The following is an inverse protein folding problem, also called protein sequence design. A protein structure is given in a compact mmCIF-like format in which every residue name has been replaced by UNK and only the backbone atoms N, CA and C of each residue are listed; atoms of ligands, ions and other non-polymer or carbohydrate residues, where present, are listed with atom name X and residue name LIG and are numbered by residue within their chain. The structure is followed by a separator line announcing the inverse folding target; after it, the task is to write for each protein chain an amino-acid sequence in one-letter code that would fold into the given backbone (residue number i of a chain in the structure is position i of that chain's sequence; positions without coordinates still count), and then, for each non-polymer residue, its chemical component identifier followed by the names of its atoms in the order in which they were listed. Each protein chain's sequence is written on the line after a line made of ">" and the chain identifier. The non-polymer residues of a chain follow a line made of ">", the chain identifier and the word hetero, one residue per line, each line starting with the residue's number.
data_IF_314125349090
#
_entry.id   IF_314125349090
#
_cell.length_a   1.000
_cell.length_b   1.000
_cell.length_c   1.000
_cell.angle_alpha   90.00
_cell.angle_beta   90.00
_cell.angle_gamma   90.00
#
_symmetry.space_group_name_H-M   'P 1'
#
loop_
_entity.id
_entity.type
_entity.pdbx_description
1 polymer ?
#
# COMPACT_ATOMS: atom_id res chain seq x y z
N UNK A 1 -23.19 6.89 -28.49
CA UNK A 1 -22.03 8.10 -27.84
C UNK A 1 -21.59 7.83 -26.61
N UNK A 2 -20.52 7.23 -25.84
CA UNK A 2 -20.24 7.38 -24.43
C UNK A 2 -19.74 8.42 -24.28
N UNK A 3 -20.07 9.79 -23.68
CA UNK A 3 -19.31 10.19 -23.02
C UNK A 3 -18.66 10.01 -22.31
N UNK A 4 -17.34 10.68 -22.57
CA UNK A 4 -15.80 10.71 -22.46
C UNK A 4 -15.92 11.51 -21.24
N UNK A 5 -15.93 10.76 -19.87
CA UNK A 5 -16.27 11.56 -18.37
C UNK A 5 -14.58 11.72 -18.11
N UNK A 6 -14.56 12.69 -18.45
CA UNK A 6 -13.37 13.92 -18.03
C UNK A 6 -12.84 13.18 -16.75
N UNK A 7 -11.62 12.58 -16.86
CA UNK A 7 -10.95 11.77 -15.40
C UNK A 7 -10.30 12.99 -14.44
N UNK A 8 -10.51 13.17 -13.30
CA UNK A 8 -9.99 13.77 -12.83
C UNK A 8 -8.73 12.69 -11.90
N UNK A 9 -7.44 13.56 -11.57
CA UNK A 9 -6.66 13.22 -11.29
C UNK A 9 -5.81 13.36 -9.90
N UNK A 10 -5.69 12.93 -9.10
CA UNK A 10 -5.92 13.18 -7.49
C UNK A 10 -4.13 12.52 -7.29
N UNK A 11 -3.32 13.17 -6.43
CA UNK A 11 -2.10 12.58 -5.79
C UNK A 11 -2.67 12.57 -4.38
N UNK A 12 -2.45 11.40 -3.72
CA UNK A 12 -2.89 11.35 -2.76
C UNK A 12 -1.37 10.44 -1.52
N UNK A 13 -0.78 10.94 -0.36
CA UNK A 13 0.26 11.07 0.15
C UNK A 13 -0.37 9.92 1.15
N UNK A 14 0.82 8.87 1.01
CA UNK A 14 0.92 7.76 2.31
C UNK A 14 2.16 8.10 2.81
N UNK A 15 1.85 9.39 3.59
CA UNK A 15 2.82 9.79 4.88
C UNK A 15 3.56 8.78 6.16
N UNK A 16 4.68 8.23 5.97
CA UNK A 16 4.82 7.90 7.12
C UNK A 16 5.87 8.29 8.08
N UNK A 17 5.72 8.17 9.47
CA UNK A 17 6.60 8.94 10.19
C UNK A 17 8.17 7.75 9.92
N UNK A 18 8.94 8.00 10.16
CA UNK A 18 10.21 7.69 9.83
C UNK A 18 10.35 7.38 11.26
N UNK A 19 10.17 7.56 12.44
CA UNK A 19 11.14 6.80 13.75
C UNK A 19 9.80 6.10 14.17
N UNK A 20 8.11 6.36 14.01
CA UNK A 20 7.39 5.17 14.42
C UNK A 20 6.55 4.25 13.89
N UNK A 21 6.99 4.59 12.05
CA UNK A 21 6.13 3.54 11.49
C UNK A 21 4.60 4.22 10.64
N UNK A 22 4.39 5.60 11.79
CA UNK A 22 2.59 5.56 11.98
C UNK A 22 2.29 6.73 10.51
N UNK A 23 1.13 6.16 10.26
CA UNK A 23 0.72 6.83 9.09
C UNK A 23 -0.33 8.05 9.30
N UNK A 24 -0.08 9.57 8.73
CA UNK A 24 -1.02 10.44 8.97
C UNK A 24 -2.03 10.21 8.21
N UNK A 25 -3.00 10.34 8.90
CA UNK A 25 -4.69 10.54 8.08
C UNK A 25 -4.82 12.25 8.64
N UNK A 26 -6.28 12.33 7.85
CA UNK A 26 -6.48 13.87 7.83
C UNK A 26 -8.52 13.62 8.16
N UNK A 27 -9.12 14.39 8.73
CA UNK A 27 -10.43 14.39 9.04
C UNK A 27 -10.85 15.16 7.62
N UNK A 28 -12.38 15.01 6.85
CA UNK A 28 -12.56 15.70 6.10
C UNK A 28 -13.30 16.85 6.27
N UNK A 29 -13.35 18.00 6.41
CA UNK A 29 -13.57 18.96 6.65
C UNK A 29 -15.32 19.27 6.15
N UNK A 30 -16.02 20.26 7.20
CA UNK A 30 -17.04 20.20 7.07
C UNK A 30 -17.61 20.95 5.37
N UNK A 31 -18.65 20.67 4.96
CA UNK A 31 -19.12 20.59 3.58
C UNK A 31 -18.62 19.96 2.05
N UNK A 32 -17.26 19.05 2.54
CA UNK A 32 -17.12 18.39 1.65
C UNK A 32 -17.95 17.18 1.72
N UNK A 33 -17.98 16.25 0.68
CA UNK A 33 -18.33 14.77 0.58
C UNK A 33 -17.61 13.95 1.82
N UNK A 34 -18.58 13.26 2.47
CA UNK A 34 -17.90 12.46 3.33
C UNK A 34 -17.33 13.18 4.33
N UNK A 35 -17.79 14.51 4.85
CA UNK A 35 -17.46 15.56 5.91
C UNK A 35 -17.24 14.24 7.56
N UNK A 36 -15.95 14.20 7.99
CA UNK A 36 -15.67 13.96 9.12
C UNK A 36 -15.61 12.24 9.25
N UNK A 37 -15.27 12.15 7.61
CA UNK A 37 -14.62 10.13 7.65
C UNK A 37 -13.35 10.91 7.42
N UNK A 38 -12.43 10.14 7.69
CA UNK A 38 -10.64 9.86 7.83
C UNK A 38 -10.18 9.65 6.02
N UNK A 39 -9.05 10.33 5.98
CA UNK A 39 -8.33 10.32 4.76
C UNK A 39 -7.21 10.08 4.41
N UNK A 40 -6.42 10.00 3.76
CA UNK A 40 -5.22 10.35 3.39
C UNK A 40 -5.08 11.77 2.69
N UNK A 41 -4.06 12.55 3.30
CA UNK A 41 -3.86 13.85 2.54
C UNK A 41 -3.51 13.72 1.09
N UNK A 42 -4.07 14.88 0.61
CA UNK A 42 -3.21 15.22 -1.07
C UNK A 42 -4.79 15.74 -1.86
N UNK A 43 -4.28 15.98 -3.32
CA UNK A 43 -5.53 16.58 -3.84
C UNK A 43 -4.83 16.88 -5.45
N UNK A 44 -6.53 17.58 -5.85
CA UNK A 44 -6.06 17.61 -7.32
C UNK A 44 -4.86 17.42 -8.16
N UNK A 45 -4.46 17.24 -9.38
CA UNK A 45 -3.22 17.45 -9.88
C UNK A 45 -3.74 18.85 -10.62
N UNK A 46 -3.32 19.84 -10.80
CA UNK A 46 -3.34 21.18 -12.17
C UNK A 46 -2.82 20.97 -12.89
N UNK A 47 -3.20 21.66 -14.28
CA UNK A 47 -2.77 21.42 -15.39
C UNK A 47 -0.93 21.44 -15.54
N UNK A 48 -0.40 20.06 -15.80
CA UNK A 48 1.13 20.33 -15.96
C UNK A 48 1.79 19.92 -15.53
N UNK A 49 1.15 19.36 -14.06
CA UNK A 49 1.67 19.13 -12.57
C UNK A 49 1.95 17.46 -13.04
N UNK A 50 3.32 16.85 -12.52
CA UNK A 50 3.28 15.83 -11.99
C UNK A 50 2.61 15.52 -11.22
N UNK A 51 2.54 14.10 -10.69
CA UNK A 51 1.80 13.77 -9.17
C UNK A 51 2.73 13.87 -7.93
N UNK A 52 3.79 13.70 -8.22
CA UNK A 52 4.83 14.30 -7.15
C UNK A 52 4.89 16.30 -6.63
N UNK A 53 4.39 17.20 -8.39
CA UNK A 53 4.24 18.17 -7.90
C UNK A 53 3.08 18.68 -7.08
N UNK A 54 2.03 17.88 -7.42
CA UNK A 54 0.62 17.89 -6.90
C UNK A 54 0.85 17.84 -5.77
N UNK A 55 1.40 16.52 -5.06
CA UNK A 55 1.46 16.32 -3.46
C UNK A 55 2.70 16.77 -2.64
N UNK A 56 3.72 17.37 -3.43
CA UNK A 56 4.18 19.02 -2.74
C UNK A 56 3.68 19.63 -2.38
N UNK A 57 2.70 20.39 -3.54
CA UNK A 57 1.71 21.13 -3.19
C UNK A 57 0.69 21.80 -2.01
N UNK A 58 -0.07 20.54 -2.38
CA UNK A 58 -1.28 20.10 -1.46
C UNK A 58 -0.65 19.65 0.10
N UNK A 59 0.01 19.31 0.22
CA UNK A 59 0.61 19.09 1.34
C UNK A 59 1.37 20.27 2.26
N UNK A 60 2.12 21.07 1.46
CA UNK A 60 2.43 22.17 1.99
C UNK A 60 0.75 23.55 2.20
N UNK A 61 -0.12 23.86 1.31
CA UNK A 61 -0.92 24.18 1.24
C UNK A 61 -1.84 23.97 2.27
N UNK A 62 -1.96 22.45 2.67
CA UNK A 62 -3.33 21.79 3.81
C UNK A 62 -2.47 21.39 5.23
N UNK A 63 -1.12 21.44 5.16
CA UNK A 63 -0.84 20.71 6.47
C UNK A 63 0.61 21.83 7.00
N UNK A 64 1.06 22.77 6.07
CA UNK A 64 2.31 23.13 6.22
C UNK A 64 3.58 22.53 6.03
N UNK A 65 3.67 21.35 5.57
CA UNK A 65 4.45 20.36 5.43
C UNK A 65 5.48 20.47 3.82
N UNK A 66 6.63 20.09 3.83
CA UNK A 66 7.22 20.38 2.56
C UNK A 66 7.96 18.81 2.39
N UNK A 67 7.46 17.84 1.31
CA UNK A 67 7.50 16.60 1.16
C UNK A 67 9.27 16.85 0.45
N UNK A 68 10.17 16.10 0.90
CA UNK A 68 11.98 16.48 -0.24
C UNK A 68 11.59 14.75 -1.13
N UNK A 69 11.10 14.14 -0.99
CA UNK A 69 10.99 12.66 -1.55
C UNK A 69 9.82 11.85 -1.24
N UNK A 70 9.35 11.59 -2.80
CA UNK A 70 7.94 9.96 -2.95
C UNK A 70 8.14 9.54 -3.80
N UNK A 71 7.77 8.14 -3.25
CA UNK A 71 8.13 6.69 -4.25
C UNK A 71 6.60 6.78 -4.87
N UNK A 72 6.69 6.69 -6.21
CA UNK A 72 5.13 5.70 -7.13
C UNK A 72 5.06 4.34 -6.18
N UNK A 73 3.59 4.31 -5.79
CA UNK A 73 3.26 2.82 -5.18
C UNK A 73 2.22 2.21 -5.79
N UNK A 74 1.06 2.33 -5.99
CA UNK A 74 -0.23 2.21 -6.68
C UNK A 74 -1.10 3.33 -7.51
N UNK A 75 -2.12 3.01 -8.11
CA UNK A 75 -3.13 3.84 -9.01
C UNK A 75 -4.19 3.13 -8.57
N UNK A 76 -5.20 4.38 -8.21
CA UNK A 76 -6.79 3.27 -8.24
C UNK A 76 -7.92 4.48 -9.24
N UNK A 77 -8.42 3.66 -9.92
CA UNK A 77 -9.82 4.68 -10.66
C UNK A 77 -10.80 3.96 -9.87
N UNK A 78 -12.02 5.31 -9.66
CA UNK A 78 -13.26 5.01 -8.62
C UNK A 78 -14.11 5.79 -9.25
N UNK A 79 -15.26 5.20 -10.06
CA UNK A 79 -16.36 5.96 -10.83
C UNK A 79 -17.49 6.02 -9.21
N UNK A 80 -17.69 7.56 -9.19
CA UNK A 80 -18.72 7.94 -8.52
C UNK A 80 -20.04 8.87 -9.14
N UNK A 81 -21.08 8.68 -8.98
CA UNK A 81 -22.08 9.60 -9.67
C UNK A 81 -21.97 10.57 -10.24
N UNK A 82 -20.61 11.59 -9.52
CA UNK A 82 -20.71 12.77 -9.96
C UNK A 82 -18.98 12.67 -10.81
N UNK A 83 -18.32 11.95 -10.61
CA UNK A 83 -17.03 12.09 -11.26
C UNK A 83 -16.29 10.46 -11.30
N UNK A 84 -15.18 10.83 -12.72
CA UNK A 84 -14.83 9.38 -12.10
C UNK A 84 -12.90 9.97 -11.99
N UNK A 85 -12.55 9.53 -10.98
CA UNK A 85 -11.47 9.98 -10.35
C UNK A 85 -10.06 8.42 -10.09
N UNK A 86 -8.85 9.14 -10.67
CA UNK A 86 -7.79 8.61 -10.77
C UNK A 86 -7.26 8.59 -9.84
N UNK A 87 -6.69 8.02 -8.59
CA UNK A 87 -6.22 8.25 -7.38
C UNK A 87 -4.47 7.39 -7.42
N UNK A 88 -3.78 8.54 -7.44
CA UNK A 88 -2.06 7.87 -7.63
C UNK A 88 -1.92 8.07 -5.79
N UNK A 89 -1.32 6.91 -5.77
CA UNK A 89 -0.75 6.84 -4.26
C UNK A 89 0.82 6.85 -4.25
N UNK A 90 1.32 7.67 -3.64
CA UNK A 90 2.37 7.48 -3.32
C UNK A 90 3.45 7.70 -1.93
N UNK A 91 3.99 7.00 -1.56
CA UNK A 91 4.67 6.65 0.13
C UNK A 91 5.73 7.99 -0.11
N UNK A 92 5.62 8.33 0.96
CA UNK A 92 7.00 9.36 1.81
C UNK A 92 7.23 9.26 3.37
N UNK A 93 8.58 8.80 3.25
CA UNK A 93 8.91 9.28 4.71
C UNK A 93 9.83 10.53 5.05
N UNK A 94 9.70 11.25 4.23
CA UNK A 94 10.68 12.15 3.87
C UNK A 94 10.35 13.54 3.62
N UNK A 95 10.09 14.25 4.84
CA UNK A 95 9.34 15.64 4.85
C UNK A 95 10.16 16.55 5.76
N UNK A 96 10.00 17.64 5.74
CA UNK A 96 10.09 19.04 6.97
C UNK A 96 8.75 19.59 7.20
N UNK A 97 9.45 19.50 8.43
CA UNK A 97 7.81 20.54 9.62
C UNK A 97 6.97 19.03 10.26
N UNK A 98 5.94 19.78 11.04
CA UNK A 98 4.86 19.75 11.91
C UNK A 98 3.63 19.53 11.26
N UNK A 99 2.69 18.34 10.94
CA UNK A 99 1.54 18.59 10.36
C UNK A 99 0.71 20.41 11.29
N UNK A 100 0.40 21.22 10.28
CA UNK A 100 -0.17 21.94 11.51
C UNK A 100 -1.96 22.19 10.19
N UNK A 101 -2.78 21.96 11.26
CA UNK A 101 -4.26 22.33 10.78
C UNK A 101 -4.49 23.87 9.66
N UNK A 102 -4.05 23.66 8.36
CA UNK A 102 -4.42 25.23 8.00
C UNK A 102 -5.94 24.95 7.13
N UNK A 103 -6.77 24.35 7.13
CA UNK A 103 -8.14 24.23 6.48
C UNK A 103 -9.28 23.20 7.28
N UNK A 104 -8.65 23.40 9.02
CA UNK A 104 -10.08 23.06 9.86
C UNK A 104 -10.13 21.65 10.33
N UNK A 105 -9.50 21.01 9.44
CA UNK A 105 -9.01 19.50 9.86
C UNK A 105 -8.43 18.53 10.98
N UNK A 106 -8.78 17.43 11.37
CA UNK A 106 -8.19 16.49 12.27
C UNK A 106 -7.00 15.90 12.21
N UNK A 107 -6.04 15.99 12.74
CA UNK A 107 -4.86 14.74 12.15
C UNK A 107 -4.39 14.01 13.05
N UNK A 108 -4.29 12.61 12.79
CA UNK A 108 -3.80 11.55 13.15
C UNK A 108 -2.98 10.96 13.02
N UNK A 109 -1.71 10.47 13.48
CA UNK A 109 -0.67 9.27 13.36
C UNK A 109 -1.53 8.02 14.07
N UNK A 110 -1.84 7.28 12.52
CA UNK A 110 -2.31 6.01 13.12
C UNK A 110 -1.38 4.50 12.55
N UNK A 111 -1.36 3.38 13.51
CA UNK A 111 -0.51 2.45 13.26
C UNK A 111 -1.36 1.87 12.08
N UNK A 112 -0.50 1.39 11.18
CA UNK A 112 -1.28 0.35 10.04
C UNK A 112 -1.74 -0.83 10.19
N UNK A 113 -1.08 -1.36 11.69
CA UNK A 113 -1.86 -2.89 12.18
C UNK A 113 -2.92 -2.48 12.85
N UNK A 114 -3.47 -1.45 13.42
CA UNK A 114 -4.65 -1.15 13.86
C UNK A 114 -5.54 -0.37 12.83
N UNK A 115 -5.84 -0.31 11.73
CA UNK A 115 -6.69 0.01 10.94
C UNK A 115 -7.94 -0.76 11.18
N UNK A 116 -8.13 -1.74 10.84
CA UNK A 116 -9.43 -2.55 11.67
C UNK A 116 -10.00 -2.09 12.95
N UNK A 117 -9.10 -1.53 13.83
CA UNK A 117 -9.81 -1.49 15.39
C UNK A 117 -9.69 0.11 15.86
N UNK A 118 -9.17 1.10 14.92
CA UNK A 118 -9.89 2.72 14.44
C UNK A 118 -11.04 2.88 15.26
N UNK A 119 -11.14 3.63 16.25
CA UNK A 119 -12.70 4.32 16.41
C UNK A 119 -12.77 5.70 15.33
N UNK A 120 -12.80 5.38 13.89
CA UNK A 120 -12.50 5.91 13.06
C UNK A 120 -13.29 5.90 11.93
N UNK A 121 -14.07 6.73 11.31
CA UNK A 121 -14.97 6.64 10.31
C UNK A 121 -14.02 6.38 8.86
N UNK A 122 -13.33 5.45 8.34
CA UNK A 122 -11.84 5.81 7.37
C UNK A 122 -12.85 5.42 5.70
N UNK A 123 -12.63 6.20 4.94
CA UNK A 123 -12.96 6.14 3.40
C UNK A 123 -12.22 4.75 3.46
N UNK A 124 -13.19 3.91 2.12
CA UNK A 124 -12.83 2.49 2.05
C UNK A 124 -11.37 2.33 1.80
N UNK A 125 -10.81 3.23 1.00
CA UNK A 125 -9.55 3.64 -0.05
C UNK A 125 -8.29 3.26 1.29
N UNK A 126 -8.40 4.08 2.51
CA UNK A 126 -7.47 4.51 3.80
C UNK A 126 -7.71 2.84 4.07
N UNK A 127 -8.33 2.03 4.24
CA UNK A 127 -8.54 0.82 4.93
C UNK A 127 -8.06 -0.01 4.13
N UNK A 128 -8.04 -0.37 3.02
CA UNK A 128 -7.17 -0.89 1.91
C UNK A 128 -5.60 -0.58 2.11
N UNK A 129 -5.51 0.97 2.29
CA UNK A 129 -4.19 1.14 2.15
C UNK A 129 -3.14 0.77 3.44
N UNK A 130 -3.87 0.93 4.31
CA UNK A 130 -3.42 1.02 5.83
C UNK A 130 -3.52 -1.20 5.72
N UNK A 131 -4.14 -1.60 5.19
CA UNK A 131 -3.67 -3.67 5.06
C UNK A 131 -2.57 -3.63 4.40
N UNK A 132 -2.49 -2.56 2.89
CA UNK A 132 -1.05 -3.12 2.12
C UNK A 132 0.38 -2.90 2.88
N UNK A 133 0.10 -1.73 3.97
CA UNK A 133 1.32 -1.31 4.27
C UNK A 133 1.61 -2.70 5.81
N UNK A 134 0.68 -3.17 6.24
CA UNK A 134 1.60 -4.58 7.18
C UNK A 134 1.63 -5.62 6.07
N UNK A 135 1.36 -5.60 5.02
CA UNK A 135 1.72 -6.49 4.00
C UNK A 135 3.58 -6.81 4.10
N UNK A 136 4.46 -7.88 4.27
CA UNK A 136 5.76 -8.45 4.48
C UNK A 136 6.43 -7.84 3.40
N UNK A 137 7.94 -7.45 3.68
CA UNK A 137 8.38 -6.70 2.65
C UNK A 137 9.16 -7.83 1.74
N UNK A 138 9.44 -8.91 2.01
CA UNK A 138 10.16 -10.44 1.99
C UNK A 138 9.36 -11.12 1.85
N UNK A 139 8.50 -12.24 0.77
CA UNK A 139 7.65 -13.48 0.40
C UNK A 139 8.71 -14.18 0.22
N UNK A 140 8.36 -15.51 0.84
CA UNK A 140 9.22 -16.83 1.03
C UNK A 140 8.03 -17.20 0.12
N UNK A 141 8.20 -18.15 -1.27
CA UNK A 141 7.15 -18.87 -1.42
C UNK A 141 7.60 -20.56 -2.14
N UNK A 142 6.85 -21.50 -1.84
CA UNK A 142 7.56 -23.18 -2.07
C UNK A 142 6.16 -23.89 -2.39
N UNK A 143 6.46 -24.77 -3.32
CA UNK A 143 5.48 -25.21 -3.96
C UNK A 143 5.58 -27.31 -3.22
N UNK A 144 6.76 -27.49 -2.34
CA UNK A 144 6.80 -28.79 -1.67
C UNK A 144 6.96 -28.31 -0.02
N UNK A 145 6.61 -29.23 0.82
CA UNK A 145 6.63 -29.63 1.95
C UNK A 145 8.36 -29.48 2.03
N UNK A 146 9.24 -29.57 2.08
CA UNK A 146 10.76 -29.46 1.99
C UNK A 146 10.81 -28.03 1.41
N UNK A 147 10.39 -27.58 0.13
CA UNK A 147 10.71 -26.17 0.58
C UNK A 147 9.84 -24.96 1.26
N UNK A 148 8.64 -25.19 1.81
CA UNK A 148 7.87 -25.01 2.70
C UNK A 148 8.91 -24.61 4.03
N UNK A 149 9.79 -25.62 4.46
CA UNK A 149 10.58 -25.98 5.79
C UNK A 149 11.76 -24.92 5.29
N UNK A 150 12.04 -25.30 3.92
CA UNK A 150 13.56 -24.07 3.65
C UNK A 150 13.30 -22.32 3.19
N UNK A 151 12.17 -22.15 3.00
CA UNK A 151 11.21 -21.14 3.33
C UNK A 151 10.92 -21.19 4.82
N UNK A 152 10.52 -21.23 5.39
CA UNK A 152 10.57 -20.97 6.98
C UNK A 152 11.84 -20.76 7.93
N UNK A 153 12.69 -21.48 7.64
CA UNK A 153 14.10 -21.44 7.86
C UNK A 153 14.54 -20.05 7.06
N UNK A 154 14.23 -19.49 6.28
CA UNK A 154 14.95 -18.57 5.63
C UNK A 154 14.28 -17.34 6.34
N UNK A 155 13.05 -16.91 6.25
CA UNK A 155 12.38 -16.00 6.99
C UNK A 155 12.21 -15.78 8.28
N UNK A 156 12.73 -16.50 9.13
CA UNK A 156 13.46 -16.36 10.81
C UNK A 156 13.79 -15.56 10.75
N UNK A 157 15.64 -15.57 10.02
CA UNK A 157 16.40 -14.93 10.32
C UNK A 157 16.38 -13.40 9.34
N UNK A 158 15.38 -12.81 8.29
CA UNK A 158 14.99 -11.91 7.87
C UNK A 158 13.63 -10.99 8.13
N UNK A 159 14.11 -9.88 8.71
CA UNK A 159 13.32 -9.20 9.31
C UNK A 159 11.91 -8.28 8.22
N UNK A 160 10.72 -8.31 8.57
CA UNK A 160 9.53 -8.30 7.59
C UNK A 160 9.40 -9.08 6.22
N UNK A 161 9.88 -10.81 6.99
CA UNK A 161 9.33 -11.57 6.26
C UNK A 161 8.37 -12.51 6.63
N UNK A 162 7.65 -12.99 5.68
CA UNK A 162 6.96 -14.41 5.67
C UNK A 162 6.48 -15.69 4.81
N UNK A 163 6.27 -16.58 5.01
CA UNK A 163 6.42 -17.93 4.15
C UNK A 163 5.12 -17.53 3.22
N UNK A 164 4.50 -17.49 2.53
CA UNK A 164 3.05 -17.69 1.62
C UNK A 164 2.58 -19.25 1.72
N UNK A 165 1.38 -19.01 2.31
CA UNK A 165 1.07 -20.28 2.41
C UNK A 165 -0.19 -20.85 1.59
N UNK A 166 -1.02 -21.69 1.21
CA UNK A 166 -2.30 -21.77 0.91
C UNK A 166 -3.30 -22.31 1.85
N UNK A 167 -2.79 -23.50 2.80
CA UNK A 167 -3.35 -23.67 3.78
C UNK A 167 -3.12 -23.55 5.37
N UNK A 168 -4.18 -23.69 6.32
CA UNK A 168 -3.94 -24.01 7.31
C UNK A 168 -2.94 -25.14 7.89
N UNK A 169 -2.86 -26.10 6.88
CA UNK A 169 -2.05 -27.13 7.40
C UNK A 169 -0.32 -26.77 6.86
N UNK A 170 -0.18 -26.00 6.41
CA UNK A 170 1.41 -25.68 6.01
C UNK A 170 1.34 -24.27 6.97
N UNK A 171 0.37 -23.57 6.90
CA UNK A 171 0.33 -22.39 8.14
C UNK A 171 0.74 -22.41 9.88
N UNK A 172 0.30 -24.04 10.14
CA UNK A 172 0.68 -24.88 11.05
C UNK A 172 1.86 -24.68 11.24
N UNK A 173 2.26 -25.81 10.04
CA UNK A 173 3.80 -26.48 9.64
C UNK A 173 4.79 -24.80 9.97
N UNK A 174 4.91 -23.55 9.45
CA UNK A 174 5.44 -22.65 8.97
C UNK A 174 5.94 -22.19 10.69
N UNK A 175 4.09 -22.47 11.42
CA UNK A 175 4.54 -21.53 12.91
C UNK A 175 5.70 -22.35 13.52
N UNK A 176 5.56 -23.78 13.74
CA UNK A 176 5.77 -24.96 14.36
C UNK A 176 7.85 -24.30 14.41
N UNK A 177 7.98 -24.65 12.88
CA UNK A 177 9.67 -24.19 12.70
C UNK A 177 9.75 -22.52 13.20
N UNK A 178 8.83 -21.81 13.94
CA UNK A 178 9.07 -20.20 14.60
C UNK A 178 9.33 -19.19 13.52
N UNK A 179 8.41 -19.35 12.26
CA UNK A 179 8.34 -18.20 10.95
C UNK A 179 6.81 -17.87 10.73
N UNK A 180 6.92 -16.74 10.34
CA UNK A 180 5.83 -15.82 10.40
C UNK A 180 5.33 -16.83 9.18
N UNK A 181 4.17 -17.21 8.75
CA UNK A 181 2.66 -17.64 7.98
C UNK A 181 2.17 -16.54 6.97
N UNK A 182 2.18 -16.40 5.96
CA UNK A 182 0.65 -15.26 5.17
C UNK A 182 0.36 -16.09 4.98
N UNK A 183 -1.20 -16.83 5.40
CA UNK A 183 -1.98 -17.31 4.95
C UNK A 183 -2.47 -16.23 3.62
N UNK A 184 -2.98 -17.38 2.31
CA UNK A 184 -3.38 -17.18 1.12
C UNK A 184 -4.90 -18.07 1.71
N UNK A 185 -6.05 -17.42 1.51
CA UNK A 185 -7.40 -17.91 1.28
C UNK A 185 -8.22 -17.60 -0.21
N UNK A 186 -8.48 -18.87 -0.51
CA UNK A 186 -9.29 -18.79 -2.04
C UNK A 186 -11.07 -18.20 -1.49
N UNK A 187 -11.16 -18.08 0.23
CA UNK A 187 -12.35 -17.45 0.61
C UNK A 187 -11.55 -15.83 1.40
N UNK A 188 -11.25 -14.97 0.04
CA UNK A 188 -11.05 -13.81 0.63
C UNK A 188 -12.68 -13.12 1.46
N UNK A 189 -12.52 -12.59 2.51
CA UNK A 189 -13.29 -12.07 2.92
C UNK A 189 -13.61 -10.29 2.12
N UNK A 190 -14.75 -10.03 1.83
CA UNK A 190 -15.22 -8.80 0.93
C UNK A 190 -14.64 -7.51 1.33
N UNK A 191 -13.20 -6.76 0.55
CA UNK A 191 -12.71 -5.54 1.22
C UNK A 191 -11.40 -6.06 1.53
N UNK A 192 -10.83 -7.33 1.51
CA UNK A 192 -9.61 -7.84 1.94
C UNK A 192 -8.56 -7.78 0.54
N UNK A 193 -7.29 -7.47 0.99
CA UNK A 193 -6.42 -7.36 0.26
C UNK A 193 -5.81 -7.99 -0.68
N UNK A 194 -6.14 -9.43 -0.15
CA UNK A 194 -6.18 -10.61 -1.00
C UNK A 194 -7.23 -10.84 -2.20
N UNK A 195 -8.56 -10.32 -1.83
CA UNK A 195 -9.28 -10.15 -3.07
C UNK A 195 -8.92 -9.86 -4.13
N UNK A 196 -8.27 -9.17 -3.84
CA UNK A 196 -7.46 -8.79 -5.73
C UNK A 196 -6.11 -10.17 -5.86
N UNK A 197 -6.62 -10.89 -5.75
CA UNK A 197 -5.75 -12.01 -5.85
C UNK A 197 -6.64 -13.04 -7.02
N UNK A 198 -7.63 -13.00 -7.48
CA UNK A 198 -8.36 -13.93 -7.66
C UNK A 198 -7.56 -14.73 -8.41
N UNK A 199 -7.20 -16.21 -8.29
CA UNK A 199 -6.78 -17.38 -9.24
C UNK A 199 -5.21 -17.50 -9.71
N UNK A 200 -4.74 -16.15 -9.64
CA UNK A 200 -2.86 -16.73 -10.25
C UNK A 200 -2.17 -16.42 -9.31
N UNK A 201 -1.36 -17.47 -8.93
CA UNK A 201 -0.01 -17.09 -8.25
C UNK A 201 0.75 -16.19 -8.77
N UNK A 202 1.26 -15.72 -10.01
CA UNK A 202 1.43 -14.82 -11.32
C UNK A 202 1.61 -13.06 -10.64
N UNK A 203 0.06 -13.17 -10.41
CA UNK A 203 -0.88 -12.31 -10.22
C UNK A 203 -0.27 -10.88 -8.50
N UNK A 204 0.71 -11.99 -7.48
CA UNK A 204 0.66 -11.88 -6.20
C UNK A 204 2.11 -11.13 -6.65
N UNK A 205 2.97 -11.70 -7.48
CA UNK A 205 4.53 -11.48 -7.75
C UNK A 205 4.63 -10.89 -9.14
N UNK A 206 5.06 -9.88 -9.37
CA UNK A 206 5.26 -9.24 -10.86
C UNK A 206 6.06 -10.29 -11.14
N UNK A 207 6.07 -11.61 -12.42
CA UNK A 207 6.32 -12.28 -12.68
C UNK A 207 7.05 -12.22 -13.90
N UNK A 208 8.41 -11.61 -14.15
CA UNK A 208 9.43 -10.58 -15.16
C UNK A 208 8.86 -9.58 -15.14
N UNK A 209 8.63 -8.72 -14.19
CA UNK A 209 9.01 -7.66 -14.12
C UNK A 209 10.58 -7.46 -13.92
N UNK A 210 11.16 -7.06 -14.71
CA UNK A 210 12.24 -6.21 -14.69
C UNK A 210 11.85 -4.96 -13.35
N UNK A 211 13.43 -4.37 -13.56
CA UNK A 211 13.24 -2.98 -12.47
C UNK A 211 12.11 -2.10 -12.59
N UNK A 212 11.24 -2.00 -13.23
CA UNK A 212 10.17 -0.84 -13.36
C UNK A 212 8.94 -1.97 -13.26
N UNK A 213 8.18 -1.63 -12.05
CA UNK A 213 7.14 -1.83 -11.83
C UNK A 213 6.47 -0.82 -12.18
N UNK A 214 5.42 -0.76 -13.14
CA UNK A 214 4.42 0.43 -13.63
C UNK A 214 3.58 0.47 -12.86
N UNK A 215 3.34 1.79 -12.63
CA UNK A 215 1.74 2.20 -12.11
C UNK A 215 0.70 0.96 -12.53
N UNK A 216 0.73 0.82 -14.07
CA UNK A 216 -0.77 0.10 -14.43
C UNK A 216 -0.37 -1.55 -13.91
N UNK A 217 0.96 -1.98 -13.36
CA UNK A 217 0.93 -3.14 -12.57
C UNK A 217 0.42 -3.36 -11.21
N UNK A 218 0.68 -2.02 -10.79
CA UNK A 218 0.24 -1.92 -9.50
C UNK A 218 -0.55 -1.48 -8.86
N UNK A 219 -1.65 -1.63 -10.06
CA UNK A 219 -2.93 -0.86 -9.58
C UNK A 219 -4.20 -1.71 -9.31
N UNK A 220 -3.81 -2.77 -9.05
CA UNK A 220 -4.89 -3.75 -8.54
C UNK A 220 -4.71 -4.66 -7.34
N UNK A 221 -2.87 -4.94 -7.48
CA UNK A 221 -2.49 -5.92 -6.79
C UNK A 221 -1.08 -5.34 -5.83
N UNK A 222 -1.04 -5.69 -4.98
CA UNK A 222 0.62 -5.69 -4.12
C UNK A 222 1.18 -6.20 -5.02
N UNK A 223 2.36 -6.06 -5.77
CA UNK A 223 3.74 -6.12 -6.71
C UNK A 223 4.59 -6.68 -5.79
N UNK A 224 4.97 -7.82 -6.17
CA UNK A 224 6.15 -8.39 -5.55
C UNK A 224 7.15 -8.95 -6.83
N UNK A 225 8.18 -8.61 -6.69
CA UNK A 225 9.24 -8.92 -7.79
C UNK A 225 10.49 -9.73 -7.22
N UNK A 226 11.09 -10.74 -7.88
CA UNK A 226 12.04 -11.65 -7.99
C UNK A 226 13.24 -10.58 -7.19
N UNK A 227 13.60 -11.17 -5.48
CA UNK A 227 15.02 -10.59 -5.52
C UNK A 227 15.03 -10.86 -3.76
N UNK A 228 16.14 -10.43 -3.25
CA UNK A 228 16.83 -10.73 -1.49
C UNK A 228 16.36 -9.50 -1.13
N UNK A 229 16.32 -9.72 0.26
CA UNK A 229 16.15 -8.43 1.78
C UNK A 229 16.80 -7.32 1.00
N UNK A 230 18.19 -7.44 0.19
CA UNK A 230 18.76 -6.34 0.05
C UNK A 230 18.41 -5.35 -0.98
N UNK A 231 17.25 -5.81 -1.70
CA UNK A 231 16.65 -5.45 -2.79
C UNK A 231 15.36 -4.58 -2.89
N UNK A 232 15.03 -4.63 -1.08
CA UNK A 232 13.50 -3.94 -1.17
C UNK A 232 13.53 -2.75 -1.57
N UNK A 233 14.66 -1.92 -0.26
CA UNK A 233 14.46 -0.72 -0.80
C UNK A 233 14.40 -0.21 -2.39
N UNK A 234 15.77 -0.65 -2.90
CA UNK A 234 15.30 -0.42 -4.55
C UNK A 234 14.28 -0.90 -5.44
N UNK A 235 13.57 -1.67 -4.88
CA UNK A 235 12.77 -1.88 -5.22
C UNK A 235 11.26 -1.28 -5.11
N UNK A 236 10.98 -1.03 -3.88
CA UNK A 236 10.22 -0.39 -3.31
C UNK A 236 10.23 1.43 -3.45
N UNK A 237 11.48 1.42 -4.14
CA UNK A 237 11.51 3.03 -5.30
C UNK A 237 10.88 3.14 -6.21
N UNK A 238 10.78 1.65 -6.98
CA UNK A 238 10.18 1.62 -8.00
C UNK A 238 8.92 1.12 -8.14
N UNK A 239 8.30 1.44 -7.47
CA UNK A 239 6.88 1.40 -6.72
C UNK A 239 7.01 -0.28 -6.62
N UNK A 240 7.61 -1.10 -6.48
CA UNK A 240 6.96 -2.80 -5.85
C UNK A 240 6.78 -2.64 -4.00
N UNK A 241 5.77 -3.45 -3.66
CA UNK A 241 5.67 -3.81 -2.91
C UNK A 241 6.76 -4.15 -1.47
N UNK A 242 6.91 -5.24 -2.09
CA UNK A 242 8.38 -5.98 -1.92
C UNK A 242 8.73 -6.91 -2.90
N UNK A 243 9.99 -7.77 -2.31
CA UNK A 243 10.35 -8.89 -3.15
C UNK A 243 10.03 -10.34 -2.82
N UNK A 244 9.77 -10.92 -3.42
CA UNK A 244 9.87 -12.32 -3.11
C UNK A 244 10.92 -13.25 -3.59
N UNK A 245 11.10 -14.73 -2.87
CA UNK A 245 11.92 -15.83 -2.89
C UNK A 245 11.63 -16.96 -3.38
N UNK A 246 11.54 -17.66 -4.31
CA UNK A 246 11.03 -18.98 -4.51
C UNK A 246 12.47 -20.29 -3.75
N UNK A 247 11.33 -21.23 -3.28
CA UNK A 247 12.14 -22.59 -2.20
C UNK A 247 11.22 -24.01 -2.91
N UNK A 248 12.13 -24.62 -3.54
CA UNK A 248 11.59 -25.72 -4.23
C UNK A 248 11.80 -27.30 -3.43
#
# INVERSE_FOLDING_TARGET
>A
MTESRSVTEVAVAVLTDPETGKVLLGSRPEGKPYAGWWELPGGKLEPGESVHEALVRELKEELALTVTDSVPWFVMEKSYPHAYVRLHFRRSASFLGTPVNLENQEFRWVAPEDGDRLDLKLLPMVALVLRRLTLPAVMATATSREGITAAADFVRSVPDAAVWVKTQEEAALVRSIGAAPFLWSETVPEGAVASDFEGETTALFGVGLNDAVTAEHANRLPVYVPGDAADVTRLRRAGAQGVYRRFF
#
